data_IF_562996572919
#
_entry.id   IF_562996572919
#
_cell.length_a   1.000
_cell.length_b   1.000
_cell.length_c   1.000
_cell.angle_alpha   90.00
_cell.angle_beta   90.00
_cell.angle_gamma   90.00
#
_symmetry.space_group_name_H-M   'P 1'
#
loop_
_entity.id
_entity.type
_entity.pdbx_description
1 polymer ?
#
# COMPACT_ATOMS: atom_id res chain seq x y z
N UNK A 1 14.22 -2.60 -6.57
CA UNK A 1 13.89 -1.86 -5.54
C UNK A 1 13.92 -2.69 -4.59
N UNK A 2 14.34 -1.81 -3.54
CA UNK A 2 14.00 -2.35 -1.79
C UNK A 2 12.73 -2.52 -1.35
N UNK A 3 11.34 -3.31 -1.31
CA UNK A 3 10.47 -3.51 -1.19
C UNK A 3 10.15 -3.83 0.19
N UNK A 4 9.45 -2.98 1.15
CA UNK A 4 8.69 -3.68 2.55
C UNK A 4 7.48 -3.41 2.03
N UNK A 5 6.67 -4.65 2.44
CA UNK A 5 5.41 -5.27 2.64
C UNK A 5 5.23 -5.60 3.89
N UNK A 6 4.25 -4.78 4.37
CA UNK A 6 3.20 -5.17 5.64
C UNK A 6 2.43 -6.17 5.39
N UNK A 7 2.06 -6.77 6.87
CA UNK A 7 1.04 -7.94 7.01
C UNK A 7 -0.55 -7.13 6.41
N UNK A 8 -1.28 -7.48 6.28
CA UNK A 8 -2.72 -6.84 6.10
C UNK A 8 -3.33 -6.13 6.92
N UNK A 9 -2.63 -7.32 8.16
CA UNK A 9 -3.48 -6.13 10.33
C UNK A 9 -2.60 -5.30 9.96
N UNK A 10 -1.73 -5.14 10.00
CA UNK A 10 -0.98 -3.55 9.89
C UNK A 10 -1.90 -2.17 9.99
N UNK A 11 -2.68 -1.83 8.88
CA UNK A 11 -3.27 -1.18 8.93
C UNK A 11 -4.51 -0.81 9.99
N UNK A 12 -5.02 -2.02 10.14
CA UNK A 12 -6.37 -1.87 10.80
C UNK A 12 -5.21 -1.98 12.45
N UNK A 13 -4.33 -2.34 12.80
CA UNK A 13 -3.95 -1.97 14.16
C UNK A 13 -3.49 -0.74 14.28
N UNK A 14 -2.76 -0.28 12.95
CA UNK A 14 -2.62 1.43 13.71
C UNK A 14 -3.82 2.31 14.03
N UNK A 15 -4.95 2.13 13.10
CA UNK A 15 -6.13 2.81 13.17
C UNK A 15 -7.08 2.33 14.30
N UNK A 16 -6.70 1.43 15.00
CA UNK A 16 -7.46 0.54 15.97
C UNK A 16 -7.77 1.52 17.05
N UNK A 17 -8.34 2.38 17.14
CA UNK A 17 -8.56 3.62 18.33
C UNK A 17 -9.47 4.38 18.21
N UNK A 18 -10.38 5.00 19.19
CA UNK A 18 -11.33 6.00 18.96
C UNK A 18 -10.89 6.98 17.95
N UNK A 19 -9.98 7.60 18.10
CA UNK A 19 -9.36 8.47 17.18
C UNK A 19 -8.73 8.41 15.68
N UNK A 20 -8.95 7.24 15.39
CA UNK A 20 -8.45 6.41 13.88
C UNK A 20 -7.08 6.40 13.78
N UNK A 21 -6.24 6.47 14.85
CA UNK A 21 -4.63 6.63 14.73
C UNK A 21 -3.86 6.29 15.87
N UNK A 22 -3.22 5.60 16.23
CA UNK A 22 -2.51 5.25 17.33
C UNK A 22 -0.98 4.60 16.79
N UNK A 23 -0.34 5.17 16.82
CA UNK A 23 1.53 4.49 16.53
C UNK A 23 1.98 3.06 17.68
N UNK A 24 2.26 3.58 18.59
CA UNK A 24 1.89 2.71 19.93
C UNK A 24 1.71 1.06 19.76
N UNK A 25 0.71 0.91 18.73
CA UNK A 25 -0.22 -0.30 18.32
C UNK A 25 0.85 -1.15 17.43
N UNK A 26 1.58 -0.54 16.66
CA UNK A 26 2.44 -1.19 15.58
C UNK A 26 4.08 -0.60 15.57
N UNK A 27 4.24 -0.07 16.69
CA UNK A 27 5.68 0.36 16.68
C UNK A 27 6.79 -0.51 16.99
N UNK A 28 6.63 -1.45 17.57
CA UNK A 28 7.24 -2.93 17.22
C UNK A 28 7.08 -3.44 16.18
N UNK A 29 6.44 -3.48 15.33
CA UNK A 29 6.71 -4.08 14.13
C UNK A 29 7.56 -4.21 12.76
N UNK A 30 7.91 -3.03 13.31
CA UNK A 30 9.26 -2.72 12.26
C UNK A 30 11.05 -2.97 12.98
N UNK A 31 10.54 -3.53 13.95
CA UNK A 31 12.11 -3.73 15.08
C UNK A 31 13.08 -4.01 14.36
N UNK A 32 13.15 -5.10 13.19
CA UNK A 32 14.02 -5.28 12.57
C UNK A 32 14.36 -4.60 11.19
N UNK A 33 13.15 -3.83 10.60
CA UNK A 33 13.18 -3.21 9.13
C UNK A 33 13.02 -1.65 9.71
N UNK A 34 14.86 -1.00 8.72
CA UNK A 34 14.16 -0.15 8.39
C UNK A 34 13.35 0.60 7.44
N UNK A 35 12.59 1.13 7.56
CA UNK A 35 11.82 1.56 6.67
C UNK A 35 12.06 2.55 5.40
N UNK A 36 13.39 3.72 5.71
CA UNK A 36 13.86 4.98 5.83
C UNK A 36 14.97 3.91 4.78
N UNK A 37 15.41 2.98 4.92
CA UNK A 37 16.07 2.50 3.60
C UNK A 37 15.50 1.41 2.57
N UNK A 38 13.92 1.84 2.28
CA UNK A 38 13.41 0.88 1.68
C UNK A 38 13.43 1.95 0.17
N UNK A 39 12.87 1.69 -0.72
CA UNK A 39 12.68 2.41 -1.95
C UNK A 39 10.89 3.06 -1.83
N UNK A 40 10.19 1.94 -1.46
CA UNK A 40 8.78 1.23 -1.58
C UNK A 40 8.35 0.76 -0.53
N UNK A 41 7.02 1.00 0.19
CA UNK A 41 6.61 0.30 1.47
C UNK A 41 5.08 0.07 0.94
N UNK A 42 4.61 -1.33 0.98
CA UNK A 42 3.15 -2.02 0.25
C UNK A 42 2.60 -1.92 1.71
N UNK A 43 1.48 -1.44 1.44
CA UNK A 43 0.57 -1.65 3.16
C UNK A 43 -1.11 -2.02 2.13
N UNK A 44 -1.20 -3.38 2.27
CA UNK A 44 -2.43 -3.79 1.82
C UNK A 44 -3.68 -3.82 3.00
N UNK A 45 -5.14 -3.04 2.79
CA UNK A 45 -5.55 -2.57 3.59
C UNK A 45 -7.16 -3.36 3.34
N UNK A 46 -7.30 -4.57 3.84
CA UNK A 46 -8.72 -4.59 4.31
C UNK A 46 -9.85 -4.14 5.05
N UNK A 47 -10.95 -3.13 3.99
CA UNK A 47 -12.00 -2.24 4.75
C UNK A 47 -13.24 -3.19 4.93
N UNK A 48 -13.80 -3.38 6.40
CA UNK A 48 -14.77 -3.64 6.77
C UNK A 48 -15.29 -5.47 6.32
N UNK A 49 -14.04 -5.99 6.57
CA UNK A 49 -13.47 -7.52 5.85
C UNK A 49 -14.42 -7.76 4.42
N UNK A 50 -14.69 -6.64 3.70
CA UNK A 50 -14.93 -7.05 2.42
C UNK A 50 -14.40 -6.69 1.06
N UNK A 51 -13.84 -5.45 1.61
CA UNK A 51 -13.18 -5.08 0.44
C UNK A 51 -11.55 -4.85 0.41
N UNK A 52 -10.79 -4.63 -0.43
CA UNK A 52 -9.35 -4.79 -0.29
C UNK A 52 -8.78 -3.89 -1.55
N UNK A 53 -8.17 -3.10 -0.46
CA UNK A 53 -7.66 -1.55 -1.30
C UNK A 53 -6.39 -1.56 -1.33
N UNK A 54 -5.16 -0.56 -1.82
CA UNK A 54 -4.11 -0.83 -1.69
C UNK A 54 -3.45 0.63 -1.02
N UNK A 55 -2.58 0.78 -0.52
CA UNK A 55 -1.78 2.21 -0.30
C UNK A 55 -0.56 1.41 -0.25
N UNK A 56 0.66 2.68 -0.69
CA UNK A 56 1.51 2.67 -0.78
C UNK A 56 2.51 3.70 -0.09
N UNK A 57 3.64 3.93 0.26
CA UNK A 57 4.49 4.79 0.95
C UNK A 57 6.05 4.97 -0.21
N UNK A 58 5.83 5.03 -1.13
CA UNK A 58 7.15 5.66 -2.09
C UNK A 58 8.22 6.47 -1.37
N UNK A 59 9.17 6.17 -1.39
CA UNK A 59 9.92 6.45 -0.80
C UNK A 59 10.62 7.20 -2.07
N UNK A 60 11.40 6.30 -2.98
CA UNK A 60 11.61 7.85 -4.04
C UNK A 60 10.97 8.56 -5.14
N UNK A 61 9.87 8.64 -5.08
CA UNK A 61 9.08 9.62 -5.58
C UNK A 61 8.39 10.39 -4.41
N UNK A 62 8.87 10.21 -3.11
CA UNK A 62 7.85 10.82 -1.83
C UNK A 62 6.48 11.12 -2.14
N UNK A 63 5.83 9.87 -2.39
CA UNK A 63 4.83 9.85 -2.55
C UNK A 63 3.53 8.94 -1.32
N UNK A 64 2.87 9.32 -1.17
CA UNK A 64 1.92 8.50 -0.33
C UNK A 64 0.83 8.26 -1.37
N UNK A 65 1.02 6.92 -1.94
CA UNK A 65 -0.36 6.40 -3.03
C UNK A 65 -1.43 5.45 -2.43
N UNK A 66 -2.36 5.69 -3.02
CA UNK A 66 -3.77 4.66 -2.61
C UNK A 66 -4.27 4.68 -4.38
N UNK A 67 -4.74 3.09 -3.97
CA UNK A 67 -5.24 2.18 -5.14
C UNK A 67 -6.64 2.06 -4.71
N UNK A 68 -7.96 2.05 -4.99
CA UNK A 68 -9.11 1.70 -4.84
C UNK A 68 -9.70 1.28 -6.24
N UNK A 69 -9.59 0.00 -6.95
CA UNK A 69 -10.57 -0.81 -7.98
C UNK A 69 -11.93 -0.34 -7.89
N UNK A 70 -12.61 0.00 -6.86
CA UNK A 70 -13.84 0.41 -6.77
C UNK A 70 -14.51 2.23 -6.44
N UNK A 71 -12.93 2.79 -6.96
CA UNK A 71 -12.86 4.20 -6.98
C UNK A 71 -13.70 4.89 -5.53
N UNK A 72 -13.29 4.11 -4.60
CA UNK A 72 -13.81 5.19 -2.89
C UNK A 72 -12.60 5.58 -2.73
N UNK A 73 -12.73 6.75 -1.86
CA UNK A 73 -11.46 7.59 -1.20
C UNK A 73 -10.72 6.82 -0.15
N UNK A 74 -9.72 7.39 -0.27
CA UNK A 74 -8.79 7.26 0.75
C UNK A 74 -9.10 7.19 2.31
N UNK A 75 -10.34 7.73 2.78
CA UNK A 75 -11.23 8.15 3.77
C UNK A 75 -10.11 8.17 4.97
N UNK A 76 -9.07 9.37 4.48
CA UNK A 76 -7.88 9.40 5.98
C UNK A 76 -6.81 8.74 6.07
N UNK A 77 -6.80 7.17 4.95
CA UNK A 77 -5.71 6.16 5.30
C UNK A 77 -4.31 6.93 4.75
N UNK A 78 -4.28 7.83 3.95
CA UNK A 78 -3.06 8.44 3.59
C UNK A 78 -2.74 9.58 4.57
N UNK A 79 -3.28 10.35 5.12
CA UNK A 79 -3.14 10.96 6.10
C UNK A 79 -2.84 10.07 7.77
N UNK A 80 -3.03 8.85 7.53
CA UNK A 80 -2.62 8.08 9.09
C UNK A 80 -1.48 7.72 8.28
N UNK A 81 -0.82 6.99 7.54
CA UNK A 81 0.29 6.17 6.85
C UNK A 81 1.30 7.95 7.00
N UNK A 82 1.06 9.20 6.62
CA UNK A 82 1.67 10.52 6.97
C UNK A 82 2.41 10.22 8.36
N UNK A 83 1.51 10.29 9.13
CA UNK A 83 1.54 10.65 10.79
C UNK A 83 2.83 9.31 10.60
N UNK A 84 2.62 7.70 10.63
CA UNK A 84 3.02 7.16 10.76
C UNK A 84 4.37 7.11 10.59
N UNK A 85 4.84 7.48 9.05
CA UNK A 85 5.84 7.63 8.73
C UNK A 85 6.84 8.55 9.59
N UNK A 86 5.64 9.49 9.91
CA UNK A 86 6.70 10.74 10.78
C UNK A 86 7.02 10.02 12.57
N UNK A 87 6.14 9.79 12.77
CA UNK A 87 6.32 8.97 14.27
C UNK A 87 7.34 8.12 14.19
N UNK A 88 7.46 6.86 12.77
CA UNK A 88 7.91 5.77 13.13
C UNK A 88 9.52 6.58 12.56
N UNK A 89 10.19 7.71 11.99
CA UNK A 89 11.43 8.52 11.82
C UNK A 89 12.12 9.08 13.70
N UNK A 90 10.55 9.31 13.88
CA UNK A 90 11.21 10.27 15.45
C UNK A 90 11.53 8.73 16.50
N UNK A 91 10.74 7.66 16.47
CA UNK A 91 10.56 6.97 17.67
C UNK A 91 11.90 5.77 17.12
N UNK A 92 12.51 5.58 15.48
CA UNK A 92 13.48 4.15 15.22
C UNK A 92 14.92 5.25 14.76
N UNK A 93 15.09 6.68 14.10
CA UNK A 93 15.91 7.59 13.92
C UNK A 93 16.38 8.46 14.86
N UNK A 94 15.21 8.91 15.85
CA UNK A 94 15.64 10.30 17.13
C UNK A 94 15.88 11.78 15.86
N UNK A 95 15.11 11.63 15.05
CA UNK A 95 14.80 12.66 13.90
C UNK A 95 13.58 13.13 13.90
N UNK A 96 13.48 14.54 13.34
CA UNK A 96 12.11 15.00 13.10
C UNK A 96 11.97 15.17 11.20
N UNK A 97 11.34 13.82 10.43
CA UNK A 97 10.63 14.22 9.46
C UNK A 97 9.47 15.01 8.95
N UNK A 98 10.25 16.12 8.06
CA UNK A 98 10.04 17.65 7.61
C UNK A 98 8.90 16.96 6.27
N UNK A 99 7.68 16.23 6.13
CA UNK A 99 7.57 15.45 4.49
C UNK A 99 7.12 17.02 3.72
N UNK A 100 6.78 18.09 4.50
CA UNK A 100 6.49 19.59 3.54
C UNK A 100 7.76 19.75 3.35
N UNK A 101 8.72 20.69 3.93
CA UNK A 101 10.30 21.16 3.32
C UNK A 101 10.75 19.89 2.24
N UNK A 102 10.27 18.66 2.39
CA UNK A 102 10.76 17.72 1.63
C UNK A 102 9.98 17.49 0.51
N UNK A 103 8.66 17.84 -0.03
CA UNK A 103 8.25 17.68 -1.08
C UNK A 103 7.13 16.59 -1.52
N UNK A 104 6.57 16.03 0.09
CA UNK A 104 5.83 14.67 0.21
C UNK A 104 4.92 15.40 -0.31
N UNK A 105 3.91 14.46 -1.12
CA UNK A 105 2.87 14.34 -2.00
C UNK A 105 1.88 13.23 -2.03
N UNK A 106 0.32 13.49 -1.77
CA UNK A 106 -0.67 12.23 -2.37
C UNK A 106 -0.79 11.95 -3.76
N UNK A 107 -0.66 11.10 -3.89
CA UNK A 107 -1.13 10.28 -5.79
C UNK A 107 -2.19 9.28 -5.21
N UNK A 108 -3.44 9.33 -6.17
CA UNK A 108 -4.44 8.95 -6.23
C UNK A 108 -4.56 8.02 -7.00
N UNK A 109 -4.44 6.71 -7.32
CA UNK A 109 -4.35 6.12 -8.73
C UNK A 109 -4.95 5.85 -9.68
N UNK A 110 -6.46 6.61 -8.83
CA UNK A 110 -7.59 6.60 -9.98
C UNK A 110 -7.48 7.99 -10.97
N UNK A 111 -6.71 8.91 -10.63
CA UNK A 111 -6.53 10.29 -11.29
C UNK A 111 -5.26 10.04 -12.41
N UNK A 112 -4.52 8.98 -12.41
CA UNK A 112 -3.64 8.46 -13.23
C UNK A 112 -4.27 7.12 -14.14
N UNK A 113 -5.45 6.99 -14.06
CA UNK A 113 -5.91 6.03 -15.28
C UNK A 113 -5.62 4.16 -14.50
N UNK A 114 -5.30 4.17 -12.71
CA UNK A 114 -5.16 2.69 -12.67
C UNK A 114 -6.80 2.21 -12.28
N UNK A 115 -6.81 0.81 -13.25
CA UNK A 115 -8.12 0.30 -13.76
C UNK A 115 -9.03 -0.32 -12.58
N UNK A 116 -10.42 0.11 -12.80
CA UNK A 116 -11.34 0.25 -11.97
C UNK A 116 -11.93 -1.66 -12.33
N UNK A 117 -12.63 -2.13 -11.17
CA UNK A 117 -13.52 -3.12 -11.06
C UNK A 117 -14.57 -3.11 -11.65
N UNK A 118 -15.24 -4.08 -12.22
CA UNK A 118 -16.43 -4.50 -12.88
C UNK A 118 -17.24 -5.13 -12.40
N UNK A 119 -16.84 -5.64 -10.96
CA UNK A 119 -17.37 -6.87 -10.49
C UNK A 119 -17.33 -6.86 -8.93
N UNK A 120 -17.96 -7.77 -7.74
CA UNK A 120 -17.19 -7.58 -6.73
C UNK A 120 -16.50 -8.22 -5.83
N UNK A 121 -16.17 -8.84 -7.12
CA UNK A 121 -14.80 -9.90 -6.06
C UNK A 121 -13.69 -10.33 -6.11
N UNK A 122 -13.24 -9.27 -6.95
CA UNK A 122 -11.79 -8.84 -7.65
C UNK A 122 -10.97 -8.27 -6.97
N UNK A 123 -11.28 -7.22 -6.45
CA UNK A 123 -10.52 -6.24 -5.27
C UNK A 123 -9.25 -6.76 -4.96
N UNK A 124 -9.10 -7.85 -4.51
CA UNK A 124 -8.17 -8.44 -4.05
C UNK A 124 -7.09 -9.07 -4.60
N UNK A 125 -7.27 -9.74 -6.43
CA UNK A 125 -6.86 -9.81 -7.47
C UNK A 125 -6.08 -8.15 -7.54
N UNK A 126 -6.75 -6.81 -8.19
CA UNK A 126 -6.44 -5.60 -8.18
C UNK A 126 -5.91 -5.35 -7.02
N UNK A 127 -5.36 -5.41 -5.61
CA UNK A 127 -4.43 -5.53 -4.91
C UNK A 127 -3.00 -6.17 -4.92
N UNK A 128 -3.08 -7.50 -5.37
CA UNK A 128 -1.67 -7.93 -5.66
C UNK A 128 -1.20 -7.66 -6.97
N UNK A 129 -1.85 -7.61 -8.23
CA UNK A 129 -1.21 -7.22 -9.11
C UNK A 129 -1.05 -5.66 -9.35
N UNK A 130 -1.56 -4.74 -8.83
CA UNK A 130 -0.91 -3.30 -8.53
C UNK A 130 0.24 -3.31 -7.84
N UNK A 131 0.26 -4.30 -6.72
CA UNK A 131 1.68 -3.95 -5.84
C UNK A 131 2.81 -4.99 -6.17
N UNK A 132 2.48 -5.89 -7.46
CA UNK A 132 3.70 -6.20 -8.45
C UNK A 132 4.09 -5.40 -9.72
N UNK A 133 3.15 -4.63 -10.21
CA UNK A 133 3.54 -3.21 -10.94
C UNK A 133 4.32 -2.28 -10.04
N UNK A 134 3.76 -1.62 -9.45
CA UNK A 134 4.29 -0.76 -8.51
C UNK A 134 5.96 -1.43 -8.09
N UNK A 135 5.77 -2.67 -7.60
CA UNK A 135 7.40 -3.28 -7.56
C UNK A 135 8.12 -3.46 -8.48
N UNK A 136 7.79 -3.53 -9.91
CA UNK A 136 8.42 -3.60 -11.43
C UNK A 136 8.90 -2.23 -11.89
N UNK A 137 8.19 -1.13 -11.10
CA UNK A 137 8.31 0.38 -11.75
C UNK A 137 7.34 -0.01 -12.99
N UNK A 138 6.87 -0.79 -13.42
CA UNK A 138 5.79 -0.89 -14.74
C UNK A 138 4.17 -0.15 -14.27
N UNK A 139 3.82 -0.45 -16.08
CA UNK A 139 2.26 -0.01 -15.95
C UNK A 139 1.35 -0.76 -15.44
N UNK A 140 0.15 0.00 -14.88
CA UNK A 140 -0.78 -0.70 -14.71
C UNK A 140 -1.88 -0.83 -15.41
N UNK A 141 -1.40 -1.73 -16.53
CA UNK A 141 -2.57 -2.36 -17.58
C UNK A 141 -3.13 -3.68 -17.23
N UNK A 142 -4.16 -3.15 -16.53
CA UNK A 142 -5.20 -4.19 -16.52
C UNK A 142 -6.56 -4.44 -17.13
N UNK A 143 -6.67 -3.84 -18.27
CA UNK A 143 -7.65 -3.11 -18.90
C UNK A 143 -7.46 -4.70 -20.54
N UNK A 144 -5.94 -5.02 -20.66
CA UNK A 144 -5.85 -6.00 -21.77
C UNK A 144 -6.22 -7.52 -21.53
N UNK A 145 -6.30 -8.33 -20.30
CA UNK A 145 -6.45 -9.54 -19.94
C UNK A 145 -7.76 -9.50 -18.76
N UNK A 146 -8.59 -10.45 -19.55
CA UNK A 146 -9.56 -10.62 -18.21
C UNK A 146 -9.38 -10.93 -16.75
N UNK A 147 -9.59 -10.72 -15.65
CA UNK A 147 -9.63 -11.36 -14.63
C UNK A 147 -9.32 -12.73 -14.27
N UNK A 148 -9.64 -13.92 -14.67
CA UNK A 148 -9.67 -14.99 -14.90
C UNK A 148 -7.69 -15.69 -15.10
N UNK A 149 -7.46 -14.49 -16.18
CA UNK A 149 -6.54 -14.78 -16.07
C UNK A 149 -5.30 -14.41 -15.39
N UNK A 150 -5.40 -13.16 -15.08
CA UNK A 150 -4.40 -12.92 -13.39
C UNK A 150 -4.78 -13.71 -12.17
N UNK A 151 -5.70 -14.50 -12.13
CA UNK A 151 -6.25 -15.82 -11.16
C UNK A 151 -5.81 -16.75 -11.47
N UNK A 152 -5.50 -16.98 -12.82
CA UNK A 152 -4.55 -18.28 -13.15
C UNK A 152 -3.10 -18.15 -12.86
N UNK A 153 -2.67 -16.88 -13.37
CA UNK A 153 -1.24 -16.38 -13.04
C UNK A 153 -0.97 -16.38 -11.60
N UNK A 154 -1.73 -16.02 -10.46
CA UNK A 154 -1.37 -15.79 -9.35
C UNK A 154 -1.27 -17.11 -8.70
N UNK A 155 -3.01 -17.96 -8.78
CA UNK A 155 -2.44 -19.60 -8.93
C UNK A 155 -1.33 -19.76 -9.16
N UNK A 156 -0.49 -20.22 -10.79
CA UNK A 156 0.61 -20.81 -10.95
C UNK A 156 1.66 -19.98 -10.00
N UNK A 157 2.14 -19.06 -9.71
CA UNK A 157 3.04 -17.98 -9.34
C UNK A 157 3.01 -18.73 -7.47
N UNK A 158 1.73 -18.78 -7.00
CA UNK A 158 1.69 -19.56 -5.48
C UNK A 158 2.41 -20.79 -5.58
N UNK A 159 1.99 -21.62 -6.16
CA UNK A 159 2.43 -23.28 -6.33
C UNK A 159 3.83 -23.20 -6.35
N UNK A 160 4.37 -22.97 -7.76
CA UNK A 160 5.66 -21.96 -7.98
C UNK A 160 6.76 -21.81 -6.98
N UNK A 161 6.17 -20.79 -5.99
CA UNK A 161 6.82 -20.00 -5.16
C UNK A 161 7.73 -18.83 -5.95
N UNK A 162 7.43 -18.41 -7.05
CA UNK A 162 7.86 -17.37 -7.70
C UNK A 162 6.92 -17.10 -9.04
N UNK A 163 7.27 -15.23 -8.89
CA UNK A 163 6.56 -14.46 -9.98
C UNK A 163 7.07 -14.57 -11.71
N UNK A 164 6.04 -15.09 -12.57
CA UNK A 164 6.34 -15.04 -14.19
C UNK A 164 6.71 -13.96 -14.26
#
# INVERSE_FOLDING_TARGET
PKVHVFSTHFYTKLAECAGGYNHKNVSRWTRKVDLFAMDLIIVPINQGNTHWVLAAINVRERRFEYYDSMGGDDDGRLKNLRMYLVDECAHKKHERLDLEATGWADYYGANHGAPRQTDGFSCGVYVAITAECLRRGAALDLENRRMQYFREKLTAELLRGALL
#
